data_IF_585294970781
#
_entry.id   IF_585294970781
#
_cell.length_a   1.000
_cell.length_b   1.000
_cell.length_c   1.000
_cell.angle_alpha   90.00
_cell.angle_beta   90.00
_cell.angle_gamma   90.00
#
_symmetry.space_group_name_H-M   'P 1'
#
loop_
_entity.id
_entity.type
_entity.pdbx_description
1 polymer ?
#
# COMPACT_ATOMS: atom_id res chain seq x y z
N UNK A 1 16.99 19.72 -6.21
CA UNK A 1 16.95 18.61 -6.82
C UNK A 1 15.47 18.40 -6.30
N UNK A 2 14.92 18.14 -7.07
CA UNK A 2 13.56 17.52 -6.65
C UNK A 2 13.55 15.89 -7.29
N UNK A 3 13.79 15.28 -5.65
CA UNK A 3 14.10 13.99 -5.86
C UNK A 3 12.70 12.94 -5.61
N UNK A 4 11.76 12.76 -7.31
CA UNK A 4 10.81 12.61 -7.68
C UNK A 4 11.04 10.83 -6.92
N UNK A 5 11.12 10.43 -5.19
CA UNK A 5 11.15 8.78 -5.40
C UNK A 5 9.49 8.51 -5.82
N UNK A 6 9.78 7.85 -6.98
CA UNK A 6 8.73 7.20 -7.87
C UNK A 6 7.97 6.53 -7.33
N UNK A 7 6.58 7.03 -7.11
CA UNK A 7 5.52 6.43 -6.59
C UNK A 7 4.91 5.02 -7.40
N UNK A 8 5.44 3.82 -6.74
CA UNK A 8 4.91 2.86 -7.60
C UNK A 8 3.37 2.29 -7.64
N UNK A 9 2.86 2.21 -8.50
CA UNK A 9 1.35 1.42 -8.65
C UNK A 9 1.41 0.01 -8.12
N UNK A 10 0.68 -0.58 -7.62
CA UNK A 10 0.77 -1.97 -7.34
C UNK A 10 -0.89 -2.47 -6.84
N UNK A 11 -1.87 -2.97 -7.22
CA UNK A 11 -2.88 -3.83 -7.12
C UNK A 11 -4.04 -2.76 -6.86
N UNK A 12 -4.13 -1.10 -7.62
CA UNK A 12 -4.85 -0.33 -7.34
C UNK A 12 -4.36 0.43 -6.15
N UNK A 13 -3.03 0.93 -5.65
CA UNK A 13 -2.87 1.53 -4.44
C UNK A 13 -1.05 2.24 -4.96
N UNK A 14 -0.93 3.29 -4.72
CA UNK A 14 0.19 4.43 -4.26
C UNK A 14 0.90 3.95 -3.20
N UNK A 15 2.41 3.01 -3.71
CA UNK A 15 3.04 2.84 -2.96
C UNK A 15 4.31 4.28 -2.76
N UNK A 16 4.01 4.75 -1.75
CA UNK A 16 4.95 6.01 -2.01
C UNK A 16 6.16 5.93 -0.55
N UNK A 17 7.66 6.24 -1.36
CA UNK A 17 8.45 6.16 -0.40
C UNK A 17 8.25 7.11 0.65
N UNK A 18 8.64 7.40 1.88
CA UNK A 18 9.18 8.21 2.67
C UNK A 18 10.41 8.61 3.24
N UNK A 19 10.81 10.26 3.36
CA UNK A 19 12.66 10.55 3.87
C UNK A 19 13.04 10.09 5.03
N UNK A 20 11.72 9.10 5.72
CA UNK A 20 12.12 8.22 7.24
C UNK A 20 12.00 7.16 7.29
N UNK A 21 12.45 6.53 5.61
CA UNK A 21 12.39 5.26 4.89
C UNK A 21 11.23 4.55 5.23
N UNK A 22 10.43 5.01 5.54
CA UNK A 22 8.42 4.36 5.62
C UNK A 22 7.73 4.44 4.39
N UNK A 23 6.61 3.75 3.80
CA UNK A 23 6.14 3.09 3.21
C UNK A 23 4.51 3.97 2.99
N UNK A 24 4.04 5.09 2.14
CA UNK A 24 2.94 5.27 2.11
C UNK A 24 2.10 4.65 1.24
N UNK A 25 1.09 3.92 1.88
CA UNK A 25 0.48 2.82 1.05
C UNK A 25 -0.93 3.66 1.04
N UNK A 26 -1.27 4.19 0.00
CA UNK A 26 -2.89 4.73 -0.38
C UNK A 26 -3.79 3.88 -1.50
N UNK A 27 -5.04 3.61 -1.34
CA UNK A 27 -5.44 3.75 -2.51
C UNK A 27 -5.71 4.60 -4.23
N UNK A 28 -5.40 4.59 -5.08
CA UNK A 28 -5.88 5.35 -6.24
C UNK A 28 -6.93 6.13 -6.45
N UNK A 29 -7.77 5.13 -6.28
CA UNK A 29 -9.44 5.48 -6.17
C UNK A 29 -10.61 4.84 -5.53
N UNK A 30 -11.85 6.05 -5.37
CA UNK A 30 -12.86 4.97 -4.57
C UNK A 30 -13.67 4.24 -5.53
N UNK A 31 -14.52 3.42 -4.95
CA UNK A 31 -14.55 3.19 -3.26
C UNK A 31 -13.23 2.36 -2.55
N UNK A 32 -12.89 3.19 -1.60
CA UNK A 32 -11.73 2.41 -1.00
C UNK A 32 -11.63 0.97 -0.43
N UNK A 33 -10.76 -0.05 -1.11
CA UNK A 33 -10.86 -1.27 -0.12
C UNK A 33 -10.42 -0.71 1.32
N UNK A 34 -8.81 -1.02 1.35
CA UNK A 34 -8.14 -0.83 2.18
C UNK A 34 -7.97 0.84 2.82
N UNK A 35 -8.33 1.44 3.46
CA UNK A 35 -7.77 2.63 3.86
C UNK A 35 -6.84 2.94 3.92
N UNK A 36 -5.90 3.89 3.93
CA UNK A 36 -4.61 4.42 3.79
C UNK A 36 -3.96 3.99 4.97
N UNK A 37 -2.34 3.83 4.89
CA UNK A 37 -1.63 3.13 6.15
C UNK A 37 -0.20 3.30 5.89
N UNK A 38 0.65 3.52 6.89
CA UNK A 38 1.90 3.69 6.66
C UNK A 38 2.87 2.14 7.04
N UNK A 39 3.55 1.82 6.64
CA UNK A 39 4.25 0.83 6.81
C UNK A 39 6.15 1.19 6.91
N UNK A 40 6.63 0.78 8.36
CA UNK A 40 8.30 1.21 8.38
C UNK A 40 8.77 -0.28 7.55
N UNK A 41 8.20 -0.83 6.82
CA UNK A 41 9.15 -1.57 5.86
C UNK A 41 9.64 -0.84 4.62
N UNK A 42 11.40 -1.33 4.61
CA UNK A 42 12.07 -0.22 4.04
C UNK A 42 12.22 -0.60 3.00
N UNK A 43 11.64 -2.80 1.84
CA UNK A 43 12.18 -3.11 0.67
C UNK A 43 10.57 -2.92 0.05
N UNK A 44 10.63 -2.69 -1.14
CA UNK A 44 8.86 -2.70 -1.69
C UNK A 44 8.29 -4.04 -2.23
N UNK A 45 9.11 -5.18 -2.17
CA UNK A 45 9.07 -6.61 -1.64
C UNK A 45 8.24 -6.56 -0.90
N UNK A 46 8.29 -6.26 0.35
CA UNK A 46 7.87 -6.62 1.57
C UNK A 46 6.57 -5.52 1.69
N UNK A 47 6.53 -4.57 1.39
CA UNK A 47 5.35 -3.41 1.21
C UNK A 47 4.35 -4.21 0.02
N UNK A 48 4.62 -4.76 -1.00
CA UNK A 48 4.12 -5.60 -2.04
C UNK A 48 3.06 -6.51 -0.90
N UNK A 49 3.99 -7.50 -0.61
CA UNK A 49 4.07 -8.33 0.83
C UNK A 49 2.49 -8.32 1.34
N UNK A 50 3.20 -7.51 2.11
CA UNK A 50 1.62 -6.74 3.47
C UNK A 50 0.72 -6.22 2.40
N UNK A 51 0.56 -5.39 1.44
CA UNK A 51 -0.23 -5.10 0.82
C UNK A 51 -1.20 -6.28 0.25
N UNK A 52 -0.67 -7.58 -0.05
CA UNK A 52 -1.22 -8.72 -0.42
C UNK A 52 -1.99 -9.28 0.79
N UNK A 53 -1.51 -9.35 2.16
CA UNK A 53 -2.17 -9.51 3.21
C UNK A 53 -3.27 -8.82 3.48
N UNK A 54 -2.80 -7.85 3.31
CA UNK A 54 -4.08 -6.91 4.17
C UNK A 54 -5.17 -7.17 2.72
N UNK A 55 -5.41 -7.20 2.02
CA UNK A 55 -6.14 -7.04 0.67
C UNK A 55 -7.00 -8.92 0.96
N UNK A 56 -6.01 -9.84 0.83
CA UNK A 56 -6.99 -10.96 1.36
C UNK A 56 -7.58 -11.03 2.20
N UNK A 57 -6.98 -10.63 3.49
CA UNK A 57 -8.08 -10.31 4.85
C UNK A 57 -9.15 -9.69 4.54
N UNK A 58 -9.45 -8.60 3.88
CA UNK A 58 -10.53 -8.00 3.53
C UNK A 58 -11.39 -8.70 2.55
N UNK A 59 -10.80 -9.58 1.88
CA UNK A 59 -11.52 -10.50 0.80
C UNK A 59 -12.10 -11.84 1.78
N UNK A 60 -11.61 -12.07 2.85
CA UNK A 60 -12.45 -12.77 3.58
C UNK A 60 -13.28 -12.34 4.22
N UNK A 61 -13.07 -11.27 5.07
CA UNK A 61 -13.98 -10.54 5.68
C UNK A 61 -15.73 -10.02 4.73
N UNK A 62 -15.39 -9.57 3.91
CA UNK A 62 -16.54 -9.58 3.01
C UNK A 62 -17.14 -10.88 2.37
N UNK A 63 -16.31 -12.13 1.98
CA UNK A 63 -16.70 -13.34 1.93
C UNK A 63 -17.57 -13.97 2.87
N UNK A 64 -18.10 -13.80 4.21
CA UNK A 64 -18.29 -13.96 5.09
C UNK A 64 -19.74 -13.87 5.41
N UNK A 65 -20.30 -12.82 4.84
CA UNK A 65 -21.68 -12.38 4.74
C UNK A 65 -22.46 -13.52 3.39
#
# INVERSE_FOLDING_TARGET
MNGQEASVRYRGFLLMPQTNRSWLVRPERSPMRLLPFRTPTCSLADVKALLDWRLAQEEAEIGVA
#
